data_IF_751248453568
#
_entry.id   IF_751248453568
#
_cell.length_a   1.000
_cell.length_b   1.000
_cell.length_c   1.000
_cell.angle_alpha   90.00
_cell.angle_beta   90.00
_cell.angle_gamma   90.00
#
_symmetry.space_group_name_H-M   'P 1'
#
loop_
_entity.id
_entity.type
_entity.pdbx_description
1 polymer ?
#
# COMPACT_ATOMS: atom_id res chain seq x y z
N UNK A 1 -21.31 10.87 -10.07
CA UNK A 1 -19.91 10.86 -9.01
C UNK A 1 -20.44 9.43 -8.20
N UNK A 2 -19.12 9.22 -7.72
CA UNK A 2 -19.57 7.82 -6.94
C UNK A 2 -19.03 8.47 -5.57
N UNK A 3 -19.09 9.06 -4.98
CA UNK A 3 -19.08 10.02 -3.57
C UNK A 3 -17.59 9.17 -2.84
N UNK A 4 -16.62 8.98 -3.82
CA UNK A 4 -15.46 9.05 -2.94
C UNK A 4 -14.66 9.96 -2.12
N UNK A 5 -14.38 9.57 -1.30
CA UNK A 5 -13.32 10.59 -0.16
C UNK A 5 -11.64 10.53 -0.55
N UNK A 6 -11.74 9.96 -1.94
CA UNK A 6 -9.48 10.02 -2.38
C UNK A 6 -9.64 9.02 -3.81
N UNK A 7 -9.14 9.59 -4.35
CA UNK A 7 -8.81 8.63 -5.56
C UNK A 7 -7.15 7.98 -5.03
N UNK A 8 -6.66 6.74 -5.62
CA UNK A 8 -5.48 6.43 -5.89
C UNK A 8 -4.69 6.26 -6.92
N UNK A 9 -3.25 6.81 -6.46
CA UNK A 9 -2.39 7.40 -7.76
C UNK A 9 -1.43 6.17 -7.70
N UNK A 10 -0.52 5.63 -8.20
CA UNK A 10 1.43 5.16 -8.30
C UNK A 10 1.98 6.17 -8.42
N UNK A 11 2.87 5.85 -7.59
CA UNK A 11 4.39 6.57 -7.72
C UNK A 11 5.31 6.00 -8.43
N UNK A 12 5.05 5.47 -9.95
CA UNK A 12 5.68 5.11 -10.66
C UNK A 12 6.42 6.01 -11.95
N UNK A 13 7.95 5.70 -12.15
CA UNK A 13 8.92 5.90 -13.17
C UNK A 13 9.77 4.81 -13.35
N UNK A 14 9.83 5.09 -15.34
CA UNK A 14 11.00 4.83 -15.75
C UNK A 14 12.35 5.42 -15.57
N UNK A 15 13.29 5.44 -14.47
CA UNK A 15 14.87 5.69 -14.19
C UNK A 15 15.26 4.96 -13.46
N UNK A 16 16.51 4.87 -13.63
CA UNK A 16 17.76 4.48 -12.66
C UNK A 16 18.28 5.61 -11.65
N UNK A 17 17.71 7.04 -11.80
CA UNK A 17 18.05 7.89 -10.94
C UNK A 17 16.43 8.03 -10.06
N UNK A 18 17.50 7.65 -8.40
CA UNK A 18 16.13 7.61 -7.75
C UNK A 18 15.66 8.56 -7.17
N UNK A 19 16.82 10.26 -7.18
CA UNK A 19 16.57 11.40 -7.01
C UNK A 19 15.92 12.10 -7.91
N UNK A 20 16.06 11.96 -9.20
CA UNK A 20 15.09 12.28 -10.00
C UNK A 20 13.94 12.10 -9.92
N UNK A 21 13.40 10.45 -10.11
CA UNK A 21 12.32 9.58 -9.19
C UNK A 21 11.41 10.64 -8.18
N UNK A 22 12.50 10.96 -7.42
CA UNK A 22 11.65 11.62 -5.89
C UNK A 22 11.36 12.76 -6.45
N UNK A 23 12.30 14.24 -7.07
CA UNK A 23 11.77 14.92 -7.08
C UNK A 23 10.18 15.16 -8.27
N UNK A 24 10.32 14.13 -9.30
CA UNK A 24 9.62 13.89 -10.26
C UNK A 24 8.05 13.88 -9.81
N UNK A 25 8.22 12.94 -8.53
CA UNK A 25 7.44 12.29 -7.84
C UNK A 25 6.20 13.34 -6.67
N UNK A 26 7.42 13.95 -6.28
CA UNK A 26 6.99 15.40 -5.36
C UNK A 26 6.19 16.30 -6.30
N UNK A 27 6.59 16.92 -7.21
CA UNK A 27 6.27 17.98 -8.28
C UNK A 27 4.62 17.46 -8.52
N UNK A 28 4.69 16.18 -9.16
CA UNK A 28 3.72 15.55 -9.80
C UNK A 28 2.48 15.34 -8.93
N UNK A 29 2.90 14.60 -7.72
CA UNK A 29 1.82 14.71 -6.65
C UNK A 29 1.35 15.70 -5.86
N UNK A 30 2.32 16.71 -6.15
CA UNK A 30 1.89 18.08 -4.95
C UNK A 30 0.70 19.20 -6.31
N UNK A 31 0.74 18.83 -7.64
CA UNK A 31 0.35 19.23 -8.46
C UNK A 31 -1.05 18.88 -8.01
N UNK A 32 -1.21 17.40 -8.29
CA UNK A 32 -2.55 16.54 -8.43
C UNK A 32 -3.02 16.93 -7.22
N UNK A 33 -2.45 17.04 -5.95
CA UNK A 33 -3.20 16.84 -4.90
C UNK A 33 -3.37 18.76 -4.75
N UNK A 34 -3.26 19.52 -5.19
CA UNK A 34 -3.29 20.96 -5.50
C UNK A 34 -4.81 21.22 -5.84
N UNK A 35 -5.01 20.59 -7.08
CA UNK A 35 -6.08 20.20 -8.02
C UNK A 35 -7.15 19.61 -6.98
N UNK A 36 -6.57 18.29 -6.76
CA UNK A 36 -8.17 17.75 -6.31
C UNK A 36 -8.41 18.42 -4.82
N UNK A 37 -7.56 18.90 -3.84
CA UNK A 37 -8.32 19.96 -2.86
C UNK A 37 -9.34 20.55 -2.95
N UNK A 38 -9.21 21.35 -4.38
CA UNK A 38 -10.36 22.07 -4.38
C UNK A 38 -11.91 21.39 -5.32
N UNK A 39 -11.99 19.95 -4.72
CA UNK A 39 -13.02 19.42 -5.14
C UNK A 39 -13.06 18.27 -3.84
N UNK A 40 -12.52 18.97 -2.60
CA UNK A 40 -12.56 17.75 -1.41
C UNK A 40 -12.31 16.42 -1.33
N UNK A 41 -11.20 16.44 -2.39
CA UNK A 41 -10.58 14.55 -2.53
C UNK A 41 -9.28 14.82 -2.26
N UNK A 42 -9.05 13.77 -1.47
CA UNK A 42 -7.63 13.00 -1.29
C UNK A 42 -6.64 12.49 -2.54
N UNK A 43 -5.70 12.69 -2.60
CA UNK A 43 -4.69 12.19 -3.59
C UNK A 43 -3.80 11.03 -2.49
N UNK A 44 -4.12 9.55 -3.01
CA UNK A 44 -3.60 8.50 -2.14
C UNK A 44 -2.53 7.53 -3.00
N UNK A 45 -1.05 7.31 -2.05
CA UNK A 45 -0.11 6.75 -2.55
C UNK A 45 -0.06 4.86 -2.56
N UNK A 46 -0.69 4.27 -2.85
CA UNK A 46 -0.11 2.91 -2.73
C UNK A 46 1.17 2.36 -3.03
N UNK A 47 1.96 1.59 -2.19
CA UNK A 47 3.41 1.30 -2.63
C UNK A 47 2.67 -0.52 -3.42
N UNK A 48 3.19 0.33 -4.66
CA UNK A 48 3.10 -0.81 -5.51
C UNK A 48 3.96 -1.24 -6.30
N UNK A 49 4.95 -1.77 -5.98
CA UNK A 49 6.42 -2.09 -7.00
C UNK A 49 7.33 -0.97 -6.85
N UNK A 50 8.91 -1.26 -7.36
CA UNK A 50 9.69 -0.91 -7.26
C UNK A 50 9.79 0.49 -6.53
N UNK A 51 10.93 1.79 -6.55
CA UNK A 51 10.95 2.74 -5.35
C UNK A 51 9.63 2.86 -4.52
N UNK A 52 8.37 2.67 -5.33
CA UNK A 52 6.84 2.98 -4.14
C UNK A 52 7.04 1.96 -3.20
N UNK A 53 7.26 1.02 -3.77
CA UNK A 53 7.59 -0.53 -2.47
C UNK A 53 9.19 -0.07 -1.08
N UNK A 54 9.63 0.96 -1.48
CA UNK A 54 10.31 1.55 -0.47
C UNK A 54 10.02 2.38 0.64
N UNK A 55 8.97 1.71 1.76
CA UNK A 55 8.06 2.70 2.61
C UNK A 55 8.80 3.89 2.79
N UNK A 56 10.54 4.25 3.02
CA UNK A 56 11.31 5.12 3.60
C UNK A 56 11.06 6.37 2.39
N UNK A 57 11.24 5.48 1.47
CA UNK A 57 11.18 6.78 0.05
C UNK A 57 10.00 7.12 -0.27
N UNK A 58 8.61 6.43 -0.59
CA UNK A 58 7.53 7.15 -0.17
C UNK A 58 7.25 7.65 0.80
N UNK A 59 7.48 7.46 1.59
CA UNK A 59 7.02 8.42 3.13
C UNK A 59 7.68 9.60 3.20
N UNK A 60 9.19 10.21 2.64
CA UNK A 60 10.13 10.92 2.13
C UNK A 60 9.15 11.77 1.45
N UNK A 61 8.75 11.33 0.33
CA UNK A 61 7.73 11.99 -0.65
C UNK A 61 6.55 12.78 -0.28
N UNK A 62 5.98 11.80 0.41
CA UNK A 62 4.25 12.29 0.84
C UNK A 62 5.17 13.17 2.09
N UNK A 63 5.83 13.49 2.78
CA UNK A 63 6.37 14.65 4.10
C UNK A 63 6.90 15.50 3.23
N UNK A 64 7.80 15.72 2.12
CA UNK A 64 8.17 16.76 1.39
C UNK A 64 6.49 17.72 0.44
N UNK A 65 5.77 17.16 0.15
CA UNK A 65 4.33 17.25 -0.49
C UNK A 65 4.19 18.52 0.74
N UNK A 66 3.85 17.37 1.96
CA UNK A 66 3.16 18.12 3.28
C UNK A 66 2.16 18.94 2.55
N UNK A 67 0.92 18.14 2.07
CA UNK A 67 -0.56 18.71 1.99
C UNK A 67 -1.10 17.54 2.78
N UNK A 68 -2.13 18.24 3.42
CA UNK A 68 -3.13 17.52 4.54
C UNK A 68 -3.86 16.76 3.56
N UNK A 69 -4.42 17.04 2.12
CA UNK A 69 -5.15 16.18 1.06
C UNK A 69 -4.37 15.12 0.07
N UNK A 70 -2.79 15.04 0.64
CA UNK A 70 -2.16 14.13 -0.21
C UNK A 70 -1.49 13.02 0.87
N UNK A 71 -1.60 11.81 0.85
CA UNK A 71 -1.29 10.85 1.43
C UNK A 71 -0.94 9.59 1.32
N UNK A 72 -0.67 8.69 2.15
CA UNK A 72 -0.47 6.90 1.49
C UNK A 72 -1.97 6.35 1.48
N UNK A 73 -1.37 5.29 1.02
CA UNK A 73 -2.53 3.92 1.17
C UNK A 73 -1.36 2.42 1.45
N UNK A 74 -1.04 1.98 2.27
CA UNK A 74 -0.18 1.42 2.73
C UNK A 74 -0.95 -0.08 3.05
N UNK A 75 -0.28 -0.91 1.40
CA UNK A 75 -0.54 -2.39 1.20
C UNK A 75 0.25 -3.21 1.71
N UNK A 76 0.01 -4.47 2.40
CA UNK A 76 0.63 -4.97 3.14
C UNK A 76 0.99 -6.35 2.43
N UNK A 77 0.77 -6.52 1.45
CA UNK A 77 1.59 -7.08 -0.14
C UNK A 77 3.02 -6.50 -0.44
N UNK A 78 2.35 -5.05 -1.09
CA UNK A 78 3.31 -4.96 -2.35
C UNK A 78 4.66 -4.10 -1.95
N UNK A 79 5.69 -5.22 -1.49
CA UNK A 79 7.01 -4.48 -1.11
C UNK A 79 8.01 -4.99 -1.83
N UNK A 80 7.72 -5.78 -3.67
CA UNK A 80 8.89 -6.10 -4.09
C UNK A 80 9.56 -4.62 -4.53
N UNK A 81 10.25 -4.45 -4.33
CA UNK A 81 11.50 -3.52 -4.68
C UNK A 81 12.26 -3.41 -6.46
N UNK A 82 12.77 -5.29 -6.91
CA UNK A 82 13.47 -5.55 -7.97
C UNK A 82 12.01 -6.61 -8.46
N UNK A 83 11.80 -6.77 -9.71
CA UNK A 83 11.04 -7.73 -10.18
C UNK A 83 12.24 -8.49 -11.53
N UNK A 84 12.62 -9.79 -11.69
CA UNK A 84 13.17 -10.56 -12.69
C UNK A 84 12.16 -10.99 -13.86
N UNK A 85 11.87 -10.38 -14.94
CA UNK A 85 11.58 -11.69 -16.19
C UNK A 85 12.06 -12.99 -16.01
N UNK A 86 11.47 -13.98 -16.24
CA UNK A 86 12.00 -15.16 -16.42
C UNK A 86 12.08 -15.31 -18.52
N UNK A 87 11.67 -14.59 -18.91
CA UNK A 87 11.29 -14.86 -20.18
C UNK A 87 10.12 -15.89 -20.86
N UNK A 88 9.34 -15.91 -19.68
CA UNK A 88 8.30 -16.38 -19.69
C UNK A 88 6.59 -16.16 -19.23
N UNK A 89 6.87 -14.94 -18.87
CA UNK A 89 6.11 -13.74 -18.86
C UNK A 89 5.30 -14.31 -17.21
N UNK A 90 6.23 -14.72 -16.29
CA UNK A 90 6.23 -15.35 -14.86
C UNK A 90 6.97 -13.74 -14.32
N UNK A 91 6.91 -12.93 -13.59
CA UNK A 91 7.62 -12.03 -12.52
C UNK A 91 7.97 -12.34 -10.88
N UNK A 92 9.62 -12.40 -11.30
CA UNK A 92 9.77 -13.19 -9.62
C UNK A 92 10.31 -11.62 -8.93
N UNK A 93 9.94 -11.66 -7.50
CA UNK A 93 10.51 -10.74 -6.47
C UNK A 93 11.88 -11.54 -6.46
N UNK A 94 12.89 -10.37 -6.62
CA UNK A 94 14.17 -10.65 -6.18
C UNK A 94 14.99 -9.87 -4.67
N UNK A 95 14.13 -9.01 -5.10
CA UNK A 95 14.83 -8.12 -3.99
C UNK A 95 13.64 -7.28 -3.02
N UNK A 96 13.14 -7.64 -1.85
CA UNK A 96 11.98 -7.47 -1.33
C UNK A 96 12.24 -5.88 0.20
N UNK A 97 11.44 -5.52 0.43
CA UNK A 97 11.60 -4.60 1.72
C UNK A 97 10.95 -5.25 2.34
N UNK A 98 11.64 -4.64 3.54
CA UNK A 98 10.57 -5.27 4.83
C UNK A 98 9.15 -4.76 4.98
N UNK A 99 8.09 -5.94 4.89
CA UNK A 99 6.64 -4.85 4.76
C UNK A 99 6.52 -4.81 6.23
N UNK A 100 6.85 -4.98 7.04
CA UNK A 100 6.48 -4.62 8.38
C UNK A 100 7.15 -3.02 8.79
N UNK A 101 7.94 -3.15 8.47
CA UNK A 101 8.91 -1.55 8.90
C UNK A 101 8.58 -0.64 7.59
N UNK A 102 8.45 -1.05 6.57
CA UNK A 102 7.24 -0.34 5.40
C UNK A 102 5.66 0.00 5.87
N UNK A 103 4.80 -0.83 5.89
CA UNK A 103 3.23 -0.27 6.89
C UNK A 103 3.79 0.67 8.12
N UNK A 104 4.41 0.21 9.03
CA UNK A 104 5.64 0.96 10.14
C UNK A 104 5.75 3.09 9.14
N UNK A 105 6.28 2.89 8.02
CA UNK A 105 6.81 4.08 7.53
C UNK A 105 5.80 5.03 6.97
N UNK A 106 5.22 4.23 6.34
CA UNK A 106 3.86 4.95 5.62
C UNK A 106 2.23 5.16 6.76
N UNK A 107 2.13 4.05 7.52
CA UNK A 107 0.97 4.63 8.03
C UNK A 107 0.62 5.78 8.37
N UNK A 108 1.35 6.43 9.47
CA UNK A 108 1.48 8.32 9.83
C UNK A 108 0.69 9.00 8.85
N UNK A 109 0.61 8.32 7.37
CA UNK A 109 0.59 9.14 6.22
C UNK A 109 -0.95 9.14 5.72
N UNK A 110 -1.15 8.03 6.49
CA UNK A 110 -2.61 6.95 5.65
C UNK A 110 -3.62 8.05 5.63
N UNK A 111 -4.61 7.63 3.98
CA UNK A 111 -6.00 7.84 4.00
C UNK A 111 -6.84 6.74 4.34
N UNK A 112 -6.06 5.62 4.01
CA UNK A 112 -6.37 4.49 3.59
C UNK A 112 -5.86 3.59 3.70
N UNK A 113 -6.05 1.84 4.13
CA UNK A 113 -5.28 1.05 3.95
C UNK A 113 -5.57 -0.23 3.07
N UNK A 114 -5.15 -1.22 2.57
CA UNK A 114 -5.10 -2.35 1.82
C UNK A 114 -4.63 -3.52 2.13
N UNK A 115 -5.71 -4.26 3.36
CA UNK A 115 -5.00 -5.10 3.94
C UNK A 115 -5.13 -6.58 2.67
N UNK A 116 -4.43 -6.43 1.98
CA UNK A 116 -3.79 -7.30 1.17
C UNK A 116 -3.21 -8.96 1.86
N UNK A 117 -4.20 -9.62 1.49
CA UNK A 117 -4.04 -11.26 2.16
C UNK A 117 -3.65 -12.34 1.07
N UNK A 118 -3.38 -13.16 0.87
CA UNK A 118 -2.92 -14.46 0.11
C UNK A 118 -3.67 -15.88 0.44
N UNK A 119 -2.75 -16.73 0.81
CA UNK A 119 -4.18 -18.17 1.27
C UNK A 119 -3.85 -18.34 2.88
N UNK A 120 -4.88 -19.13 3.25
CA UNK A 120 -5.24 -19.60 4.38
C UNK A 120 -4.50 -21.17 5.41
N UNK A 121 -4.38 -20.65 6.23
CA UNK A 121 -4.45 -22.27 6.81
C UNK A 121 -6.06 -22.87 7.64
N UNK A 122 -5.60 -24.13 7.91
CA UNK A 122 -7.05 -24.39 8.08
C UNK A 122 -8.01 -24.01 9.83
N UNK A 123 -6.85 -22.90 10.44
CA UNK A 123 -6.97 -22.14 11.21
C UNK A 123 -7.68 -20.74 10.90
N UNK A 124 -7.72 -20.31 9.83
CA UNK A 124 -7.86 -18.99 9.36
C UNK A 124 -6.90 -17.62 9.47
N UNK A 125 -5.42 -18.45 9.77
CA UNK A 125 -4.54 -17.65 9.87
C UNK A 125 -3.92 -17.75 8.38
N UNK A 126 -4.04 -16.07 7.85
CA UNK A 126 -3.00 -15.93 6.76
C UNK A 126 -1.63 -16.35 6.70
N UNK A 127 -0.86 -16.98 5.55
CA UNK A 127 0.52 -18.24 5.51
C UNK A 127 1.60 -17.37 5.24
N UNK A 128 1.28 -16.00 4.74
CA UNK A 128 2.23 -15.07 4.02
C UNK A 128 2.66 -13.94 4.98
N UNK A 129 1.73 -13.69 5.29
CA UNK A 129 1.92 -12.05 6.22
C UNK A 129 0.98 -12.68 7.31
N UNK A 130 2.39 -12.19 8.45
CA UNK A 130 2.24 -12.11 10.07
C UNK A 130 1.10 -11.05 10.07
N UNK A 131 -0.23 -11.10 9.99
CA UNK A 131 -1.56 -10.72 10.17
C UNK A 131 -1.29 -10.06 11.78
N UNK A 132 -1.49 -10.53 13.06
CA UNK A 132 -0.89 -10.32 14.02
C UNK A 132 -0.14 -9.01 14.30
N UNK A 133 1.07 -9.51 13.83
CA UNK A 133 1.85 -8.44 13.54
C UNK A 133 1.63 -7.04 12.88
N UNK A 134 1.10 -6.77 11.73
CA UNK A 134 0.43 -5.81 11.16
C UNK A 134 -0.22 -5.14 11.36
N UNK A 135 -1.36 -5.98 11.94
CA UNK A 135 -2.66 -5.44 12.99
C UNK A 135 -1.62 -4.82 14.21
N UNK A 136 -1.00 -4.95 14.73
CA UNK A 136 0.07 -4.45 15.51
C UNK A 136 -0.10 -2.85 15.45
N UNK A 137 0.94 -3.18 14.38
CA UNK A 137 1.40 -2.41 14.07
C UNK A 137 0.49 -0.65 13.56
N UNK A 138 -0.53 -1.43 12.73
CA UNK A 138 -2.05 -0.27 12.47
C UNK A 138 -2.41 -0.03 13.85
N UNK A 139 -2.31 -0.51 14.68
CA UNK A 139 -3.53 0.00 15.97
C UNK A 139 -2.30 0.95 16.89
N UNK A 140 -1.34 0.41 16.85
CA UNK A 140 0.01 1.58 17.34
C UNK A 140 -0.29 2.84 17.01
N UNK A 141 -0.56 2.75 15.52
CA UNK A 141 -0.51 4.47 14.96
C UNK A 141 -2.01 5.34 15.33
N UNK A 142 -1.84 6.31 14.68
CA UNK A 142 -2.89 7.19 14.96
C UNK A 142 -3.92 7.28 13.69
N UNK A 143 -3.74 5.71 12.96
CA UNK A 143 -4.75 5.46 12.04
C UNK A 143 -6.31 5.25 12.42
N UNK A 144 -7.17 5.93 11.94
CA UNK A 144 -8.85 5.40 12.83
C UNK A 144 -9.57 5.56 11.28
N UNK A 145 -9.07 5.08 9.94
CA UNK A 145 -9.62 4.66 8.79
C UNK A 145 -10.12 3.39 8.50
N UNK A 146 -10.64 3.20 7.21
CA UNK A 146 -10.89 1.83 7.06
C UNK A 146 -9.48 0.96 6.69
N UNK A 147 -9.82 -0.73 6.81
CA UNK A 147 -8.73 -1.26 6.17
C UNK A 147 -10.00 -1.76 5.01
N UNK A 148 -9.28 -1.51 3.74
CA UNK A 148 -9.51 -2.14 2.59
C UNK A 148 -9.39 -3.94 2.46
N UNK A 149 -10.39 -4.71 2.49
CA UNK A 149 -9.65 -5.78 2.37
C UNK A 149 -9.48 -5.77 0.73
N UNK A 150 -8.33 -6.73 0.17
CA UNK A 150 -7.70 -7.01 -1.02
C UNK A 150 -7.23 -8.83 -0.66
N UNK A 151 -7.75 -9.54 -1.93
CA UNK A 151 -7.28 -11.00 -1.41
C UNK A 151 -7.02 -11.35 -3.07
N UNK A 152 -5.96 -11.86 -3.47
CA UNK A 152 -4.89 -12.28 -4.29
C UNK A 152 -4.00 -14.01 -3.86
N UNK A 153 -4.65 -14.55 -3.47
CA UNK A 153 -4.40 -15.60 -3.03
C UNK A 153 -4.80 -17.17 -4.14
N UNK A 154 -4.95 -17.88 -3.95
CA UNK A 154 -4.85 -18.94 -5.12
C UNK A 154 -5.70 -20.54 -4.64
N UNK A 155 -5.60 -20.49 -3.59
CA UNK A 155 -6.56 -21.78 -2.92
C UNK A 155 -8.00 -21.47 -3.02
N UNK A 156 -8.34 -20.27 -2.60
CA UNK A 156 -10.00 -19.81 -2.52
C UNK A 156 -10.51 -19.04 -3.35
N UNK A 157 -11.64 -19.17 -4.11
CA UNK A 157 -12.23 -17.89 -4.64
C UNK A 157 -11.83 -16.79 -4.14
N UNK A 158 -11.72 -15.83 -4.92
CA UNK A 158 -12.37 -13.91 -4.42
C UNK A 158 -12.81 -13.72 -3.69
N UNK A 159 -14.37 -14.43 -3.51
CA UNK A 159 -15.24 -14.58 -2.62
C UNK A 159 -15.41 -14.73 -1.04
N UNK A 160 -14.54 -16.13 -1.08
CA UNK A 160 -14.37 -16.83 -0.05
C UNK A 160 -13.10 -16.39 0.43
N UNK A 161 -12.37 -15.73 -0.24
CA UNK A 161 -10.89 -15.30 0.39
C UNK A 161 -11.57 -13.71 0.65
N UNK A 162 -11.93 -13.00 0.28
CA UNK A 162 -12.20 -11.61 0.72
C UNK A 162 -13.40 -12.29 2.11
N UNK A 163 -13.98 -12.82 2.55
CA UNK A 163 -14.67 -13.42 3.66
C UNK A 163 -13.57 -13.70 4.75
N UNK A 164 -12.75 -14.64 4.17
CA UNK A 164 -11.61 -15.17 4.97
C UNK A 164 -10.64 -13.57 5.88
N UNK A 165 -10.27 -13.38 5.01
CA UNK A 165 -9.46 -12.15 5.49
C UNK A 165 -10.32 -10.89 6.42
N UNK A 166 -11.44 -11.01 6.09
CA UNK A 166 -12.96 -9.96 6.77
C UNK A 166 -12.58 -10.32 7.91
N UNK A 167 -12.96 -11.83 8.36
CA UNK A 167 -13.09 -12.80 9.35
C UNK A 167 -11.79 -12.59 9.92
N UNK A 168 -10.27 -12.68 9.49
CA UNK A 168 -9.16 -13.01 10.43
C UNK A 168 -9.03 -10.76 10.62
N UNK A 169 -9.39 -10.17 10.06
CA UNK A 169 -9.45 -9.19 10.54
C UNK A 169 -10.18 -8.70 11.90
N UNK A 170 -11.62 -8.84 11.58
CA UNK A 170 -12.50 -8.89 13.00
C UNK A 170 -12.36 -9.66 13.59
N UNK A 171 -11.11 -10.92 14.01
CA UNK A 171 -10.51 -11.50 14.80
C UNK A 171 -9.36 -10.55 15.73
N UNK A 172 -8.78 -9.84 14.68
CA UNK A 172 -7.45 -9.01 15.43
C UNK A 172 -7.69 -7.84 15.70
N UNK A 173 -9.05 -6.85 15.61
CA UNK A 173 -9.65 -5.66 15.95
C UNK A 173 -9.91 -5.43 16.81
#
# INVERSE_FOLDING_TARGET
TLGCHSIRVNAYGVSDDGAALHTAAVDGLGMLASFAEKMGINVIVENHGGLSSDGKWLAGVIKEINMPGCGTLPDFGNFCLKHTDDGMGHSNCVEEYDRYQGVAELIPFAKAVSAKSYDFDAAGNETTIDYTRMISIVKKSSYKGYLGVEYEGSRLSEYDGIKATKKLLERLI
#
